data_IF_054125043748
#
_entry.id   IF_054125043748
#
_cell.length_a   1.000
_cell.length_b   1.000
_cell.length_c   1.000
_cell.angle_alpha   90.00
_cell.angle_beta   90.00
_cell.angle_gamma   90.00
#
_symmetry.space_group_name_H-M   'P 1'
#
loop_
_entity.id
_entity.type
_entity.pdbx_description
1 polymer ?
#
# COMPACT_ATOMS: atom_id res chain seq x y z
N UNK A 1 7.88 -27.40 0.65
CA UNK A 1 8.23 -25.78 0.02
C UNK A 1 9.26 -25.21 0.28
N UNK A 2 9.37 -24.46 1.75
CA UNK A 2 10.06 -23.78 2.51
C UNK A 2 11.15 -24.21 2.88
N UNK A 3 12.09 -24.89 1.63
CA UNK A 3 13.66 -24.62 2.19
C UNK A 3 14.25 -24.28 1.01
N UNK A 4 13.61 -24.34 -0.16
CA UNK A 4 13.81 -23.42 -1.52
C UNK A 4 13.99 -22.06 -1.43
N UNK A 5 13.11 -21.51 -0.80
CA UNK A 5 13.51 -19.77 -0.84
C UNK A 5 14.43 -19.40 0.29
N UNK A 6 14.77 -20.11 0.91
CA UNK A 6 15.44 -19.68 1.94
C UNK A 6 17.02 -20.11 1.39
N UNK A 7 17.32 -21.01 0.81
CA UNK A 7 18.73 -21.35 -0.27
C UNK A 7 19.29 -20.57 -1.26
N UNK A 8 17.59 -19.44 -2.12
CA UNK A 8 17.41 -18.60 -2.85
C UNK A 8 17.89 -17.28 -2.02
N UNK A 9 17.69 -16.89 -0.80
CA UNK A 9 17.79 -15.98 -0.18
C UNK A 9 19.12 -15.44 0.13
N UNK A 10 19.69 -17.12 0.64
CA UNK A 10 21.23 -17.00 1.15
C UNK A 10 22.33 -16.60 -0.20
N UNK A 11 21.86 -17.14 -1.38
CA UNK A 11 22.45 -16.98 -2.63
C UNK A 11 21.94 -15.39 -3.05
N UNK A 12 21.00 -15.27 -2.69
CA UNK A 12 20.80 -13.40 -2.50
C UNK A 12 21.65 -12.56 -2.09
N UNK A 13 21.37 -12.94 -0.96
CA UNK A 13 22.33 -12.10 0.24
C UNK A 13 23.81 -12.31 -0.21
N UNK A 14 24.41 -13.21 -0.37
CA UNK A 14 25.99 -13.54 -1.20
C UNK A 14 26.27 -12.45 -2.32
N UNK A 15 25.33 -11.98 -3.13
CA UNK A 15 25.71 -11.15 -4.45
C UNK A 15 24.96 -12.16 -5.60
N UNK A 16 24.32 -13.33 -5.72
CA UNK A 16 23.69 -13.90 -6.81
C UNK A 16 22.46 -13.02 -7.38
N UNK A 17 23.00 -12.18 -8.56
CA UNK A 17 21.48 -11.87 -8.97
C UNK A 17 20.81 -12.65 -9.43
N UNK A 18 20.45 -13.77 -10.42
CA UNK A 18 19.21 -14.67 -10.37
C UNK A 18 18.91 -14.98 -9.50
N UNK A 19 19.58 -15.36 -8.35
CA UNK A 19 18.46 -15.15 -7.13
C UNK A 19 18.26 -14.56 -6.25
N UNK A 20 18.74 -13.16 -6.14
CA UNK A 20 17.92 -11.96 -6.23
C UNK A 20 16.30 -12.08 -6.61
N UNK A 21 16.69 -11.79 -8.02
CA UNK A 21 15.26 -11.67 -9.13
C UNK A 21 14.20 -12.77 -8.40
N UNK A 22 14.57 -13.94 -8.48
CA UNK A 22 13.70 -15.22 -7.89
C UNK A 22 13.00 -14.67 -6.86
N UNK A 23 13.50 -13.84 -5.88
CA UNK A 23 12.78 -13.24 -4.60
C UNK A 23 12.45 -12.63 -5.08
N UNK A 24 12.63 -11.75 -5.89
CA UNK A 24 11.46 -10.48 -6.40
C UNK A 24 10.26 -11.16 -6.72
N UNK A 25 10.44 -12.07 -7.72
CA UNK A 25 9.36 -12.54 -8.47
C UNK A 25 8.17 -12.77 -7.49
N UNK A 26 8.74 -13.82 -6.64
CA UNK A 26 7.86 -13.83 -5.46
C UNK A 26 7.17 -13.05 -4.45
N UNK A 27 8.09 -11.65 -4.23
CA UNK A 27 7.01 -10.55 -3.25
C UNK A 27 6.91 -9.74 -4.07
N UNK A 28 7.37 -9.17 -5.11
CA UNK A 28 6.97 -8.19 -6.09
C UNK A 28 5.22 -7.91 -6.06
N UNK A 29 4.39 -9.09 -6.38
CA UNK A 29 2.71 -9.52 -6.57
C UNK A 29 2.59 -9.20 -5.22
N UNK A 30 3.06 -9.76 -4.03
CA UNK A 30 2.36 -9.15 -2.75
C UNK A 30 2.69 -7.45 -2.41
N UNK A 31 3.57 -7.01 -2.57
CA UNK A 31 3.96 -5.40 -2.85
C UNK A 31 3.25 -4.65 -3.32
N UNK A 32 2.59 -4.78 -4.54
CA UNK A 32 1.63 -4.58 -5.38
C UNK A 32 0.46 -4.56 -5.01
N UNK A 33 -0.30 -5.88 -4.15
CA UNK A 33 -1.40 -5.95 -3.53
C UNK A 33 -1.09 -4.74 -2.24
N UNK A 34 -0.01 -4.67 -1.56
CA UNK A 34 0.10 -3.81 -0.80
C UNK A 34 -0.91 -2.22 -1.53
N UNK A 35 -0.11 -2.31 -2.41
CA UNK A 35 -0.05 -0.44 -2.77
C UNK A 35 -2.26 -0.32 -3.38
N UNK A 36 -2.19 -1.58 -4.06
CA UNK A 36 -3.37 -1.63 -5.26
C UNK A 36 -4.56 -1.72 -3.83
N UNK A 37 -4.35 -2.24 -3.26
CA UNK A 37 -5.30 -2.79 -1.70
C UNK A 37 -5.85 -1.41 -0.83
N UNK A 38 -4.86 -0.80 -0.99
CA UNK A 38 -4.32 0.76 0.01
C UNK A 38 -4.49 2.04 -1.08
N UNK A 39 -4.91 1.98 -2.39
CA UNK A 39 -4.51 3.17 -2.99
C UNK A 39 -5.12 4.51 -2.26
N UNK A 40 -6.29 4.03 -2.14
CA UNK A 40 -7.48 4.76 -0.97
C UNK A 40 -5.94 5.92 -0.07
N UNK A 41 -5.77 4.90 0.51
CA UNK A 41 -4.60 5.57 1.71
C UNK A 41 -3.27 6.06 1.60
N UNK A 42 -3.20 5.75 0.07
CA UNK A 42 -1.60 6.46 -0.51
C UNK A 42 -1.89 6.95 -1.56
N UNK A 43 -0.83 8.56 -1.70
CA UNK A 43 -1.07 9.70 -2.33
C UNK A 43 -0.42 9.15 -3.40
N UNK A 44 1.10 8.52 -3.58
CA UNK A 44 1.65 8.11 -4.48
C UNK A 44 2.10 6.68 -3.89
N UNK A 45 1.61 5.71 -5.13
CA UNK A 45 1.71 4.58 -4.53
C UNK A 45 3.63 4.34 -5.03
N UNK A 46 4.23 5.04 -6.48
CA UNK A 46 5.70 4.75 -6.21
C UNK A 46 6.13 4.82 -5.16
N UNK A 47 5.89 5.81 -4.62
CA UNK A 47 6.69 6.00 -3.05
C UNK A 47 6.51 5.36 -2.25
N UNK A 48 5.20 4.29 -1.99
CA UNK A 48 4.95 3.54 -1.21
C UNK A 48 5.78 1.95 -1.90
N UNK A 49 5.62 1.80 -3.12
CA UNK A 49 6.01 0.99 -3.72
C UNK A 49 7.70 0.62 -3.26
N UNK A 50 8.08 1.50 -3.77
CA UNK A 50 10.04 2.03 -3.77
C UNK A 50 10.43 1.25 -1.53
N UNK A 51 9.61 2.33 -0.91
CA UNK A 51 10.16 2.10 0.39
C UNK A 51 9.60 0.44 1.03
N UNK A 52 8.61 -0.49 0.30
CA UNK A 52 8.82 -1.70 0.50
C UNK A 52 9.50 -2.54 -0.45
N UNK A 53 9.81 -2.59 -1.50
CA UNK A 53 11.09 -3.12 -2.56
C UNK A 53 12.75 -2.26 -1.31
N UNK A 54 12.44 -1.10 -1.08
CA UNK A 54 13.92 -0.95 0.00
C UNK A 54 14.06 -1.58 1.48
N UNK A 55 12.88 -2.17 2.10
CA UNK A 55 12.25 -2.95 2.87
C UNK A 55 12.73 -4.36 2.85
N UNK A 56 12.64 -5.21 1.78
CA UNK A 56 12.53 -6.25 1.12
C UNK A 56 13.60 -6.60 1.12
N UNK A 57 14.90 -5.24 0.33
CA UNK A 57 16.14 -5.49 0.12
C UNK A 57 17.03 -5.75 1.22
N UNK A 58 16.76 -4.96 2.40
CA UNK A 58 17.39 -4.70 4.02
C UNK A 58 17.03 -6.36 4.20
N UNK A 59 15.73 -6.80 4.36
CA UNK A 59 15.30 -8.03 4.57
C UNK A 59 16.04 -9.22 4.19
N UNK A 60 16.83 -9.26 3.21
CA UNK A 60 17.63 -10.09 2.04
C UNK A 60 18.85 -10.05 3.07
N UNK A 61 19.30 -8.52 3.32
CA UNK A 61 20.50 -8.46 3.74
C UNK A 61 20.76 -9.07 4.83
N UNK A 62 19.99 -8.78 5.81
CA UNK A 62 19.97 -9.10 6.89
C UNK A 62 19.33 -10.46 7.32
N UNK A 63 19.00 -11.12 6.48
CA UNK A 63 18.22 -12.54 6.71
C UNK A 63 19.24 -13.49 7.22
N UNK A 64 18.96 -14.30 8.86
CA UNK A 64 19.40 -15.31 8.99
C UNK A 64 18.53 -16.48 8.94
N UNK A 65 18.95 -17.99 8.58
CA UNK A 65 18.15 -19.03 9.29
C UNK A 65 17.67 -19.47 10.11
N UNK A 66 18.50 -19.14 10.97
CA UNK A 66 18.26 -19.48 12.28
C UNK A 66 17.13 -18.72 12.97
N UNK A 67 16.78 -17.71 12.56
CA UNK A 67 15.77 -16.43 12.78
C UNK A 67 14.72 -17.04 12.40
N UNK A 68 14.10 -18.19 11.61
CA UNK A 68 13.33 -18.87 11.20
C UNK A 68 12.77 -18.31 9.74
N UNK A 69 11.98 -18.58 9.53
CA UNK A 69 11.00 -18.96 7.65
C UNK A 69 11.38 -16.97 7.39
N UNK A 70 12.61 -16.71 6.29
CA UNK A 70 12.17 -15.78 5.34
C UNK A 70 10.67 -14.99 4.99
N UNK A 71 10.03 -16.11 4.27
CA UNK A 71 8.57 -15.63 3.95
C UNK A 71 7.93 -14.70 5.25
N UNK A 72 7.86 -15.24 6.49
CA UNK A 72 6.93 -14.98 7.45
C UNK A 72 7.78 -13.47 7.85
N UNK A 73 9.01 -13.49 7.96
CA UNK A 73 10.01 -12.10 8.57
C UNK A 73 9.82 -11.05 7.25
N UNK A 74 9.79 -11.16 5.87
CA UNK A 74 9.19 -10.00 4.92
C UNK A 74 8.00 -9.68 5.31
N UNK A 75 7.31 -10.82 5.34
CA UNK A 75 5.64 -10.67 5.34
C UNK A 75 5.59 -9.37 6.95
N UNK A 76 6.06 -9.51 7.31
CA UNK A 76 6.10 -8.90 8.90
C UNK A 76 7.01 -7.27 8.69
N UNK A 77 7.75 -7.59 8.44
CA UNK A 77 8.74 -6.34 7.82
C UNK A 77 7.88 -5.62 6.55
N UNK A 78 7.20 -5.97 5.64
CA UNK A 78 6.71 -5.48 4.83
C UNK A 78 5.11 -4.30 5.48
N UNK A 79 4.56 -5.36 6.63
CA UNK A 79 3.56 -5.08 6.99
C UNK A 79 3.70 -3.76 8.39
N UNK A 80 4.87 -3.96 8.70
CA UNK A 80 5.07 -3.13 9.68
C UNK A 80 5.82 -1.72 8.82
N UNK A 81 6.32 -1.82 7.73
CA UNK A 81 7.18 -0.51 6.82
C UNK A 81 6.02 0.45 6.51
N UNK A 82 4.65 -0.69 6.00
CA UNK A 82 3.28 -0.01 5.68
C UNK A 82 2.38 0.57 6.74
N UNK A 83 2.70 0.41 7.42
CA UNK A 83 1.92 0.71 8.81
C UNK A 83 2.60 2.52 9.07
N UNK A 84 4.18 2.18 9.22
CA UNK A 84 4.40 3.27 9.85
C UNK A 84 4.32 4.65 8.46
N UNK A 85 4.34 4.28 7.13
CA UNK A 85 4.29 4.99 6.06
C UNK A 85 2.53 5.67 6.12
N UNK A 86 1.78 4.71 6.51
CA UNK A 86 0.71 5.43 6.31
C UNK A 86 0.39 6.30 7.87
N UNK A 87 0.99 6.02 9.15
CA UNK A 87 0.84 6.52 9.80
C UNK A 87 1.32 8.16 10.05
N UNK A 88 2.90 8.07 9.74
CA UNK A 88 3.73 9.53 9.06
C UNK A 88 3.00 10.17 8.00
N UNK A 89 2.32 9.92 7.01
CA UNK A 89 1.56 10.65 6.53
C UNK A 89 0.19 11.15 7.44
N UNK A 90 -0.63 10.11 8.31
CA UNK A 90 -1.52 11.27 9.14
C UNK A 90 -1.52 11.91 10.21
N UNK A 91 -0.22 12.67 10.43
CA UNK A 91 0.76 13.42 10.87
C UNK A 91 0.90 14.36 10.14
N UNK A 92 1.21 14.84 9.19
CA UNK A 92 1.66 15.60 8.09
C UNK A 92 0.04 16.10 7.97
N UNK A 93 -0.66 15.20 7.72
CA UNK A 93 -2.13 15.66 6.75
C UNK A 93 -3.42 16.79 8.11
N UNK A 94 -2.72 16.24 9.18
CA UNK A 94 -3.21 16.99 10.64
C UNK A 94 -2.74 17.84 11.46
N UNK A 95 -3.05 19.19 11.44
CA UNK A 95 -2.22 19.81 12.71
C UNK A 95 -1.53 18.85 13.80
N UNK A 96 -0.17 19.32 14.17
CA UNK A 96 0.32 19.51 15.02
C UNK A 96 -0.70 19.46 16.34
N UNK A 97 -0.75 18.59 17.23
CA UNK A 97 -1.04 18.65 18.73
C UNK A 97 0.06 17.29 18.80
N UNK A 98 1.01 17.90 19.75
CA UNK A 98 2.01 16.38 20.27
C UNK A 98 1.46 16.22 21.55
N UNK A 99 1.39 14.67 20.79
CA UNK A 99 0.96 13.67 21.63
C UNK A 99 1.95 13.59 22.46
N UNK A 100 2.20 13.91 23.88
CA UNK A 100 3.16 13.33 24.78
C UNK A 100 2.72 12.00 24.67
N UNK A 101 4.57 11.43 24.86
CA UNK A 101 4.83 9.87 24.38
C UNK A 101 5.24 9.57 25.99
N UNK A 102 4.17 9.00 26.18
CA UNK A 102 4.56 8.29 27.48
C UNK A 102 5.31 6.87 27.23
N UNK A 103 6.74 6.75 26.98
CA UNK A 103 7.55 5.85 27.03
C UNK A 103 8.16 5.22 28.15
N UNK A 104 7.77 3.96 28.56
CA UNK A 104 7.87 3.27 29.66
C UNK A 104 9.74 2.99 30.15
N UNK A 105 10.29 2.41 30.99
CA UNK A 105 11.53 2.80 31.17
C UNK A 105 12.20 1.44 29.90
N UNK A 106 12.05 0.61 29.32
CA UNK A 106 12.43 -0.44 28.54
C UNK A 106 12.10 0.26 26.94
N UNK A 107 11.54 1.72 26.65
CA UNK A 107 11.64 2.27 25.61
C UNK A 107 10.33 2.23 24.63
N UNK A 108 9.56 1.02 25.17
CA UNK A 108 8.55 0.78 24.40
C UNK A 108 7.32 1.72 24.39
N UNK A 109 6.39 2.01 23.57
CA UNK A 109 5.63 2.71 23.53
C UNK A 109 4.46 1.63 23.62
N UNK A 110 2.84 2.62 23.87
CA UNK A 110 1.64 1.52 23.96
C UNK A 110 1.26 0.54 23.02
N UNK A 111 1.85 1.45 22.32
CA UNK A 111 1.27 1.29 20.49
C UNK A 111 2.48 -0.80 20.58
N UNK A 112 3.02 -1.00 21.01
CA UNK A 112 3.96 -2.35 20.98
C UNK A 112 3.51 -3.14 21.94
N UNK A 113 2.63 -3.05 22.71
CA UNK A 113 1.88 -3.95 23.80
C UNK A 113 0.25 -4.94 23.15
N UNK A 114 -0.13 -4.53 21.77
CA UNK A 114 -1.00 -5.06 21.56
C UNK A 114 -0.67 -6.36 20.81
N UNK A 115 -0.53 -7.45 21.10
CA UNK A 115 -0.58 -8.87 20.20
C UNK A 115 -2.19 -9.05 19.49
N UNK A 116 -1.95 -8.89 18.58
CA UNK A 116 -3.35 -9.35 17.76
C UNK A 116 -2.90 -10.24 16.38
N UNK A 117 -2.30 -11.24 16.88
CA UNK A 117 -2.74 -12.59 16.24
C UNK A 117 -4.33 -12.64 15.56
N UNK A 118 -3.87 -12.55 14.19
CA UNK A 118 -4.85 -13.00 13.30
C UNK A 118 -6.47 -12.44 12.98
N UNK A 119 -6.23 -11.08 13.27
CA UNK A 119 -7.34 -10.52 12.97
C UNK A 119 -7.73 -10.18 11.05
N UNK A 120 -8.62 -11.70 11.13
CA UNK A 120 -9.81 -11.77 10.38
C UNK A 120 -9.42 -11.61 8.70
N UNK A 121 -9.58 -12.44 7.63
CA UNK A 121 -9.40 -12.63 6.47
C UNK A 121 -10.76 -11.96 5.90
N UNK A 122 -11.97 -12.42 6.37
CA UNK A 122 -13.24 -12.14 6.19
C UNK A 122 -13.56 -10.75 6.37
N UNK A 123 -13.15 -9.83 8.01
CA UNK A 123 -13.35 -8.54 8.01
C UNK A 123 -12.62 -7.75 7.33
N UNK A 124 -11.32 -8.31 6.80
CA UNK A 124 -10.85 -7.18 5.47
C UNK A 124 -11.77 -7.57 4.12
N UNK A 125 -12.41 -8.48 3.74
CA UNK A 125 -12.70 -8.84 2.47
C UNK A 125 -14.44 -7.93 2.79
N UNK A 126 -15.06 -8.32 3.76
CA UNK A 126 -16.25 -7.08 4.11
C UNK A 126 -15.96 -5.66 4.27
N UNK A 127 -15.22 -5.24 4.60
CA UNK A 127 -14.53 -3.50 4.61
C UNK A 127 -14.40 -3.40 2.78
N UNK A 128 -13.59 -4.16 2.06
CA UNK A 128 -13.50 -3.91 1.05
C UNK A 128 -14.57 -3.88 -0.06
N UNK A 129 -15.40 -4.61 0.46
CA UNK A 129 -16.60 -4.42 -0.70
C UNK A 129 -17.66 -3.51 -0.02
N UNK A 130 -17.87 -3.13 1.37
CA UNK A 130 -18.24 -1.93 1.66
C UNK A 130 -17.26 -0.53 1.09
N UNK A 131 -16.64 -1.09 0.79
CA UNK A 131 -15.43 0.51 0.42
C UNK A 131 -15.72 0.88 -1.51
N UNK A 132 -15.66 -0.26 -2.01
CA UNK A 132 -15.72 -0.35 -3.88
C UNK A 132 -17.46 -0.15 -3.78
N UNK A 133 -18.95 -0.34 -2.55
CA UNK A 133 -19.77 -0.21 -2.95
C UNK A 133 -20.19 1.20 -2.74
N UNK A 134 -19.31 1.82 -1.76
CA UNK A 134 -19.11 3.50 -1.58
C UNK A 134 -19.08 4.17 -2.20
N UNK A 135 -17.17 4.09 -2.77
CA UNK A 135 -17.09 4.78 -3.82
C UNK A 135 -17.79 4.84 -5.34
N UNK A 136 -18.62 3.63 -5.80
CA UNK A 136 -19.61 3.40 -6.48
C UNK A 136 -20.65 4.19 -6.83
N UNK A 137 -20.89 4.42 -5.84
CA UNK A 137 -22.12 5.55 -5.05
C UNK A 137 -21.97 7.02 -5.27
N UNK A 138 -20.17 6.98 -4.88
CA UNK A 138 -19.90 8.56 -4.65
C UNK A 138 -19.68 9.17 -6.73
N UNK A 139 -19.47 8.27 -7.36
CA UNK A 139 -19.33 7.97 -8.84
C UNK A 139 -20.98 8.34 -9.39
N UNK A 140 -22.06 8.02 -9.04
CA UNK A 140 -23.36 8.19 -9.04
C UNK A 140 -23.67 9.02 -9.48
N UNK A 141 -24.19 9.06 -10.86
CA UNK A 141 -24.36 10.46 -11.55
C UNK A 141 -23.43 10.89 -12.84
N UNK A 142 -22.43 11.07 -12.29
CA UNK A 142 -21.25 11.58 -13.36
C UNK A 142 -20.33 9.92 -13.68
N UNK A 143 -20.40 10.54 -15.44
CA UNK A 143 -19.83 9.52 -16.16
C UNK A 143 -18.34 9.56 -16.26
N UNK A 144 -17.80 11.26 -15.90
CA UNK A 144 -16.32 11.00 -15.52
C UNK A 144 -16.02 10.37 -14.40
N UNK A 145 -16.33 10.45 -13.77
CA UNK A 145 -16.03 9.58 -12.23
C UNK A 145 -16.18 8.64 -12.11
N UNK A 146 -17.13 8.00 -13.42
CA UNK A 146 -17.46 6.59 -13.41
C UNK A 146 -16.21 5.67 -14.25
N UNK A 147 -15.80 6.47 -15.17
CA UNK A 147 -14.51 6.33 -16.35
C UNK A 147 -13.17 6.32 -15.36
N UNK A 148 -12.96 7.21 -14.51
CA UNK A 148 -12.02 7.28 -13.48
C UNK A 148 -11.50 5.56 -12.39
N UNK A 149 -13.12 6.03 -11.98
CA UNK A 149 -13.34 4.47 -11.10
C UNK A 149 -13.03 3.45 -11.64
N UNK A 150 -13.51 2.92 -12.97
CA UNK A 150 -13.59 1.62 -13.67
C UNK A 150 -11.83 1.71 -14.25
N UNK A 151 -11.41 2.91 -14.29
CA UNK A 151 -9.45 2.48 -14.61
C UNK A 151 -8.90 2.17 -13.35
N UNK A 152 -9.30 2.46 -12.33
CA UNK A 152 -8.57 2.14 -10.98
C UNK A 152 -9.38 1.22 -10.56
N UNK A 153 -10.64 -0.11 -11.34
CA UNK A 153 -10.87 -1.28 -10.96
C UNK A 153 -9.86 -2.04 -11.70
N UNK A 154 -9.49 -1.54 -12.92
CA UNK A 154 -8.79 -2.30 -13.58
C UNK A 154 -7.13 -2.13 -13.50
N UNK A 155 -6.66 -1.14 -12.04
CA UNK A 155 -5.53 -1.35 -12.15
C UNK A 155 -5.08 -0.08 -12.48
N UNK A 156 -5.59 0.48 -13.91
CA UNK A 156 -4.88 1.27 -14.18
C UNK A 156 -4.83 2.98 -13.36
N UNK A 157 -3.69 3.48 -12.62
CA UNK A 157 -3.57 4.80 -11.48
C UNK A 157 -2.59 5.10 -12.21
N UNK A 158 -2.21 5.62 -13.48
CA UNK A 158 -1.42 6.67 -14.21
C UNK A 158 -2.24 7.66 -14.49
N UNK A 159 -1.94 8.44 -13.63
CA UNK A 159 -2.97 9.75 -13.56
C UNK A 159 -2.76 10.57 -15.30
N UNK A 160 -1.38 10.29 -15.75
CA UNK A 160 -1.57 11.24 -17.19
C UNK A 160 -1.76 10.46 -17.82
N UNK A 161 -1.70 9.06 -18.06
CA UNK A 161 -2.08 8.22 -19.27
C UNK A 161 -3.80 8.24 -19.15
N UNK A 162 -4.35 8.10 -17.87
CA UNK A 162 -5.70 8.56 -17.29
C UNK A 162 -6.55 9.67 -17.99
N UNK A 163 -5.60 10.73 -17.65
CA UNK A 163 -5.96 12.56 -18.33
C UNK A 163 -6.34 12.60 -19.76
N UNK A 164 -5.13 11.47 -20.76
CA UNK A 164 -4.91 11.36 -21.52
C UNK A 164 -6.35 10.19 -22.71
N UNK A 165 -6.70 9.55 -22.06
CA UNK A 165 -7.98 8.65 -22.09
C UNK A 165 -9.41 9.51 -21.87
N UNK A 166 -9.46 10.56 -20.51
CA UNK A 166 -10.38 11.06 -20.15
C UNK A 166 -10.87 11.52 -21.42
N UNK A 167 -9.77 12.46 -22.23
CA UNK A 167 -9.54 13.58 -23.00
C UNK A 167 -10.64 12.82 -24.18
N UNK A 168 -10.13 11.58 -24.65
CA UNK A 168 -10.16 11.20 -25.43
C UNK A 168 -11.88 10.36 -25.52
N UNK A 169 -12.36 10.37 -24.23
CA UNK A 169 -13.56 10.40 -24.21
C UNK A 169 -14.71 11.14 -24.23
N UNK A 170 -14.21 12.16 -23.11
CA UNK A 170 -15.38 13.38 -23.19
C UNK A 170 -14.88 14.66 -23.76
N UNK A 171 -13.86 14.71 -24.77
CA UNK A 171 -13.30 15.91 -25.16
C UNK A 171 -12.37 17.09 -24.12
N UNK A 172 -12.33 18.02 -24.55
CA UNK A 172 -11.41 18.77 -23.12
C UNK A 172 -9.68 19.05 -22.77
N UNK A 173 -9.28 19.51 -21.96
CA UNK A 173 -8.02 19.36 -22.03
C UNK A 173 -7.53 18.45 -20.63
N UNK A 174 -6.34 18.09 -21.15
CA UNK A 174 -5.61 16.50 -20.56
C UNK A 174 -5.69 17.03 -18.58
N UNK A 175 -4.76 18.16 -18.67
CA UNK A 175 -4.78 19.08 -17.37
C UNK A 175 -6.28 19.40 -16.73
N UNK A 176 -7.21 19.92 -17.46
CA UNK A 176 -8.42 19.64 -16.50
C UNK A 176 -8.98 18.23 -15.75
N UNK A 177 -8.73 17.12 -16.89
CA UNK A 177 -8.66 15.94 -16.53
C UNK A 177 -7.83 15.57 -15.36
N UNK A 178 -6.27 15.51 -15.17
CA UNK A 178 -5.55 15.71 -14.05
C UNK A 178 -6.14 16.19 -12.61
N UNK A 179 -6.97 17.17 -12.95
CA UNK A 179 -7.39 17.74 -11.83
C UNK A 179 -8.87 16.86 -11.34
N UNK A 180 -9.39 17.08 -12.13
CA UNK A 180 -10.64 16.20 -12.20
C UNK A 180 -10.75 14.60 -10.90
N UNK A 181 -9.09 13.93 -11.49
CA UNK A 181 -8.37 12.74 -10.91
C UNK A 181 -8.43 13.11 -9.93
N UNK A 182 -7.60 14.03 -9.35
CA UNK A 182 -6.96 14.37 -8.33
C UNK A 182 -8.07 15.13 -7.21
N UNK A 183 -9.10 15.78 -7.67
CA UNK A 183 -10.39 16.07 -6.92
C UNK A 183 -10.94 14.73 -6.36
N UNK A 184 -11.32 14.24 -7.33
CA UNK A 184 -12.05 13.07 -7.20
C UNK A 184 -11.82 12.08 -6.25
N UNK A 185 -10.17 11.46 -6.34
CA UNK A 185 -9.38 10.88 -5.68
C UNK A 185 -9.40 11.52 -4.19
N UNK A 186 -9.24 12.73 -3.72
CA UNK A 186 -9.75 13.54 -2.61
C UNK A 186 -10.56 13.37 -1.87
N UNK A 187 -11.73 12.98 -3.18
CA UNK A 187 -12.97 13.55 -2.37
C UNK A 187 -13.38 11.76 -1.94
N UNK A 188 -12.92 11.20 -2.41
CA UNK A 188 -13.30 9.75 -2.11
C UNK A 188 -12.42 9.41 -0.75
N UNK A 189 -11.67 9.84 -0.78
CA UNK A 189 -10.46 9.96 0.73
C UNK A 189 -11.00 10.18 1.90
N UNK A 190 -11.43 11.28 1.75
CA UNK A 190 -12.47 12.08 2.32
C UNK A 190 -13.03 11.33 2.95
N UNK A 191 -14.44 10.90 2.02
CA UNK A 191 -15.44 9.89 2.47
C UNK A 191 -15.54 9.23 3.07
N UNK A 192 -14.11 8.24 2.82
CA UNK A 192 -13.66 6.90 3.58
C UNK A 192 -12.95 7.01 4.95
N UNK A 193 -12.64 8.03 4.90
CA UNK A 193 -11.55 8.47 6.18
C UNK A 193 -12.84 8.72 7.49
N UNK A 194 -13.83 9.31 7.46
CA UNK A 194 -15.33 9.55 7.88
C UNK A 194 -16.22 8.19 8.22
N UNK A 195 -15.41 7.33 7.64
CA UNK A 195 -16.35 5.99 8.23
C UNK A 195 -15.58 4.97 8.73
N UNK A 196 -14.52 4.59 8.97
CA UNK A 196 -13.38 4.39 9.99
C UNK A 196 -13.38 4.72 11.53
#
# INVERSE_FOLDING_TARGET
MGKKIERTVIAAREGCHISRDLVYREFIPIINNYAHNNWFKVQNEATLTNRLLAKLDETIKDYNVERGSFHKLVRINLERSFRLFIKSRKYCNGNLTPLHKNVDEDGNTLADLLPDILVDIESNVIEKESVKEKIALLAKGDLRKKAILLAWSDGFYNDSALSELLTQLFGGKPDSHRRAITRFRTFCQAALSQTA
#
